data_IF_548331447293
#
_entry.id   IF_548331447293
#
_cell.length_a   1.000
_cell.length_b   1.000
_cell.length_c   1.000
_cell.angle_alpha   90.00
_cell.angle_beta   90.00
_cell.angle_gamma   90.00
#
_symmetry.space_group_name_H-M   'P 1'
#
loop_
_entity.id
_entity.type
_entity.pdbx_description
1 polymer ?
#
# COMPACT_ATOMS: atom_id res chain seq x y z
N UNK A 1 -13.14 4.33 -6.82
CA UNK A 1 -12.15 3.79 -7.37
C UNK A 1 -11.05 3.76 -5.99
N UNK A 2 -10.26 2.60 -5.99
CA UNK A 2 -9.15 3.13 -5.10
C UNK A 2 -7.84 2.34 -6.28
N UNK A 3 -7.12 3.37 -5.48
CA UNK A 3 -5.32 2.94 -5.75
C UNK A 3 -4.66 3.33 -5.38
N UNK A 4 -3.49 2.19 -5.22
CA UNK A 4 -1.97 2.66 -4.45
C UNK A 4 -0.78 3.44 -5.42
N UNK A 5 -0.33 4.26 -5.20
CA UNK A 5 0.39 5.12 -5.79
C UNK A 5 1.74 4.56 -5.79
N UNK A 6 2.91 4.29 -6.11
CA UNK A 6 4.49 4.29 -5.17
C UNK A 6 5.02 5.20 -6.52
N UNK A 7 5.57 6.19 -5.63
CA UNK A 7 6.69 7.38 -6.52
C UNK A 7 8.08 6.95 -5.72
N UNK A 8 8.79 7.59 -7.09
CA UNK A 8 10.20 8.11 -6.84
C UNK A 8 10.28 9.42 -6.94
N UNK A 9 11.27 10.38 -5.95
CA UNK A 9 11.37 11.74 -5.81
C UNK A 9 12.51 12.15 -6.07
N UNK A 10 12.70 12.98 -6.34
CA UNK A 10 13.83 13.24 -6.81
C UNK A 10 13.80 15.00 -7.17
N UNK A 11 14.86 15.86 -6.19
CA UNK A 11 15.69 15.81 -5.62
C UNK A 11 15.07 15.08 -4.17
N UNK A 12 16.29 14.08 -3.40
CA UNK A 12 16.04 13.64 -1.91
C UNK A 12 15.28 14.77 -1.36
N UNK A 13 16.23 16.26 -1.21
CA UNK A 13 15.32 17.28 -0.46
C UNK A 13 14.17 17.50 -0.27
N UNK A 14 13.75 17.02 -1.37
CA UNK A 14 11.98 17.42 -1.83
C UNK A 14 11.02 15.89 -1.29
N UNK A 15 11.46 15.03 -0.72
CA UNK A 15 10.85 14.43 0.19
C UNK A 15 9.49 14.83 1.12
N UNK A 16 10.11 15.78 1.73
CA UNK A 16 9.03 16.03 2.50
C UNK A 16 8.01 17.05 2.20
N UNK A 17 8.88 17.62 1.48
CA UNK A 17 7.38 18.74 0.50
C UNK A 17 6.77 17.94 -0.25
N UNK A 18 7.02 16.72 -0.84
CA UNK A 18 6.18 16.12 -1.75
C UNK A 18 4.97 15.76 -0.74
N UNK A 19 5.51 14.80 0.07
CA UNK A 19 4.41 14.27 1.38
C UNK A 19 3.52 14.91 1.69
N UNK A 20 3.93 16.65 2.05
CA UNK A 20 2.56 17.38 2.33
C UNK A 20 2.26 18.24 1.34
N UNK A 21 2.39 18.21 0.10
CA UNK A 21 1.21 18.09 -0.80
C UNK A 21 0.49 17.50 -1.59
N UNK A 22 0.95 16.09 -1.51
CA UNK A 22 0.04 15.26 -1.20
C UNK A 22 -0.71 14.91 -0.60
N UNK A 23 -0.53 15.15 0.88
CA UNK A 23 -1.36 14.88 1.77
C UNK A 23 -2.54 16.30 2.15
N UNK A 24 -2.64 17.32 1.06
CA UNK A 24 -3.45 18.56 1.22
C UNK A 24 -4.46 17.92 -0.04
N UNK A 25 -4.29 17.07 -0.51
CA UNK A 25 -5.35 16.46 -1.80
C UNK A 25 -6.37 15.97 -1.04
N UNK A 26 -7.34 16.42 -1.68
CA UNK A 26 -8.85 15.49 -1.11
C UNK A 26 -9.09 13.99 -1.39
N UNK A 27 -8.41 13.63 -2.39
CA UNK A 27 -8.64 12.12 -2.92
C UNK A 27 -7.71 11.55 -2.30
N UNK A 28 -6.54 11.85 -1.47
CA UNK A 28 -5.56 11.11 -1.18
C UNK A 28 -6.04 10.70 0.56
N UNK A 29 -6.41 9.31 1.04
CA UNK A 29 -6.30 8.90 2.18
C UNK A 29 -5.52 8.91 3.05
N UNK A 30 -3.92 8.40 2.39
CA UNK A 30 -3.19 8.54 3.33
C UNK A 30 -2.06 8.59 2.36
N UNK A 31 -1.15 8.85 3.23
CA UNK A 31 1.04 8.90 2.21
C UNK A 31 1.65 8.71 3.27
N UNK A 32 2.99 8.13 3.09
CA UNK A 32 3.69 7.75 3.82
C UNK A 32 5.15 7.72 3.25
N UNK A 33 6.17 8.53 3.25
CA UNK A 33 7.50 8.15 2.72
C UNK A 33 7.87 6.55 3.27
N UNK A 34 8.61 5.92 2.68
CA UNK A 34 8.64 4.47 2.44
C UNK A 34 10.14 4.00 2.48
N UNK A 35 11.03 2.87 2.94
CA UNK A 35 12.10 2.13 2.54
C UNK A 35 11.55 1.45 1.64
N UNK A 36 12.42 1.48 0.51
CA UNK A 36 12.64 0.77 -0.59
C UNK A 36 13.28 1.66 -2.05
N UNK A 37 12.47 0.19 -2.84
CA UNK A 37 12.78 0.82 -4.70
C UNK A 37 11.78 2.07 -4.91
N UNK A 38 10.93 2.48 -3.96
CA UNK A 38 10.24 3.56 -3.72
C UNK A 38 10.29 4.07 -3.13
N UNK A 39 10.24 6.17 -3.04
CA UNK A 39 10.17 6.97 -1.64
C UNK A 39 8.96 6.90 -0.86
N UNK A 40 7.82 6.78 -1.75
CA UNK A 40 6.68 7.18 -1.57
C UNK A 40 5.31 6.47 -1.68
N UNK A 41 4.62 6.33 -0.98
CA UNK A 41 2.93 5.23 -0.98
C UNK A 41 1.70 6.64 -0.85
N UNK A 42 1.27 6.55 -1.79
CA UNK A 42 -0.35 7.20 -1.38
C UNK A 42 -1.34 6.33 -2.01
N UNK A 43 -2.45 5.98 -1.02
CA UNK A 43 -3.50 5.50 -1.10
C UNK A 43 -4.54 6.70 -1.98
N UNK A 44 -4.77 6.58 -2.57
CA UNK A 44 -6.14 7.75 -3.19
C UNK A 44 -7.31 6.91 -3.42
N UNK A 45 -8.14 7.67 -3.42
CA UNK A 45 -9.81 7.41 -3.71
C UNK A 45 -10.18 8.11 -5.07
N UNK A 46 -10.75 7.85 -6.02
CA UNK A 46 -11.01 8.63 -7.12
C UNK A 46 -12.55 8.17 -7.50
N UNK A 47 -12.96 9.14 -8.38
CA UNK A 47 -14.55 8.86 -8.68
C UNK A 47 -14.22 8.81 -10.57
N UNK A 48 -12.81 8.90 -10.82
CA UNK A 48 -12.32 8.51 -12.49
C UNK A 48 -10.72 8.58 -13.16
N UNK A 49 -10.45 7.94 -14.09
CA UNK A 49 -9.35 7.76 -14.21
C UNK A 49 -8.43 9.71 -14.21
N UNK A 50 -9.32 10.23 -15.09
CA UNK A 50 -8.82 11.78 -15.11
C UNK A 50 -8.20 12.75 -13.78
N UNK A 51 -8.77 12.47 -12.52
CA UNK A 51 -8.31 12.62 -11.47
C UNK A 51 -7.13 12.15 -10.94
N UNK A 52 -6.83 10.77 -11.51
CA UNK A 52 -5.10 10.08 -11.52
C UNK A 52 -4.70 10.92 -12.01
N UNK A 53 -4.69 11.52 -13.22
CA UNK A 53 -3.70 11.93 -13.99
C UNK A 53 -3.41 13.45 -13.18
N UNK A 54 -4.53 13.98 -12.88
CA UNK A 54 -3.99 15.18 -12.08
C UNK A 54 -3.56 14.94 -10.78
N UNK A 55 -3.41 14.09 -10.20
CA UNK A 55 -2.49 13.52 -8.99
C UNK A 55 -1.07 13.18 -9.41
N UNK A 56 -1.30 12.80 -10.47
CA UNK A 56 0.43 12.98 -11.40
C UNK A 56 0.70 13.98 -11.55
N UNK A 57 0.28 14.88 -12.32
CA UNK A 57 0.45 15.93 -12.33
C UNK A 57 1.11 16.75 -10.86
N UNK A 58 0.46 17.13 -9.96
CA UNK A 58 0.57 17.09 -8.80
C UNK A 58 2.10 16.70 -8.11
N UNK A 59 2.03 15.68 -8.53
CA UNK A 59 3.10 14.69 -8.23
C UNK A 59 4.23 14.68 -8.96
N UNK A 60 4.03 15.38 -9.82
CA UNK A 60 5.26 15.76 -10.87
C UNK A 60 5.56 17.36 -10.84
N UNK A 61 4.89 18.33 -10.61
CA UNK A 61 5.48 19.43 -9.54
C UNK A 61 6.33 19.40 -8.61
N UNK A 62 6.05 18.53 -7.71
CA UNK A 62 6.61 18.30 -6.29
C UNK A 62 7.64 17.16 -6.60
N UNK A 63 8.07 17.10 -8.29
CA UNK A 63 9.29 16.09 -8.11
C UNK A 63 9.61 14.53 -8.09
N UNK A 64 8.44 14.03 -9.09
CA UNK A 64 7.87 12.82 -9.19
C UNK A 64 9.06 12.73 -10.49
N UNK A 65 10.06 11.68 -10.25
CA UNK A 65 10.81 11.01 -11.67
C UNK A 65 10.22 10.19 -11.84
N UNK A 66 9.57 8.79 -11.09
CA UNK A 66 8.90 7.88 -11.51
C UNK A 66 7.77 6.93 -10.78
N UNK A 67 6.77 6.74 -11.28
CA UNK A 67 6.00 6.18 -10.40
C UNK A 67 4.98 4.55 -11.44
N UNK A 68 4.22 3.77 -9.84
CA UNK A 68 3.65 2.97 -10.31
C UNK A 68 2.61 2.86 -9.71
N UNK A 69 1.30 3.08 -10.68
CA UNK A 69 -0.19 3.00 -10.06
C UNK A 69 -0.60 1.68 -10.07
N UNK A 70 -1.03 1.52 -8.78
CA UNK A 70 -1.65 -0.10 -8.73
C UNK A 70 -3.15 -0.02 -8.34
N UNK A 71 -3.91 -0.01 -9.34
CA UNK A 71 -5.58 -0.08 -9.16
C UNK A 71 -5.76 -1.12 -8.47
N UNK A 72 -6.93 -0.78 -7.38
CA UNK A 72 -7.63 -2.11 -6.67
C UNK A 72 -8.75 -2.03 -7.46
N UNK A 73 -8.47 -3.81 -7.36
CA UNK A 73 -9.74 -4.97 -8.75
C UNK A 73 -11.03 -4.49 -7.58
N UNK A 74 -12.08 -3.99 -8.35
CA UNK A 74 -13.48 -4.27 -8.30
C UNK A 74 -13.67 -5.93 -7.87
N UNK A 75 -14.60 -6.25 -6.88
CA UNK A 75 -15.17 -8.04 -6.95
C UNK A 75 -14.04 -8.80 -6.43
N UNK A 76 -12.33 -8.37 -6.09
CA UNK A 76 -11.63 -9.18 -5.63
C UNK A 76 -11.35 -9.17 -4.22
N UNK A 77 -10.39 -9.89 -4.04
CA UNK A 77 -9.87 -9.48 -2.19
C UNK A 77 -9.85 -8.04 -1.89
N UNK A 78 -10.80 -7.61 -1.09
CA UNK A 78 -10.67 -6.37 -0.16
C UNK A 78 -11.38 -6.66 1.04
N UNK A 79 -10.63 -6.13 1.54
CA UNK A 79 -11.36 -5.29 3.10
C UNK A 79 -10.29 -4.58 3.83
N UNK A 80 -11.27 -3.53 4.04
CA UNK A 80 -10.85 -2.45 5.40
C UNK A 80 -11.18 -2.52 6.64
N UNK A 81 -10.60 -2.31 7.77
CA UNK A 81 -11.42 -2.55 8.82
C UNK A 81 -11.77 -0.95 9.43
N UNK A 82 -12.69 -0.76 10.81
CA UNK A 82 -13.04 0.70 11.17
C UNK A 82 -12.28 1.10 11.75
N UNK A 83 -12.44 2.33 11.20
CA UNK A 83 -11.31 3.42 10.72
C UNK A 83 -9.47 3.40 10.40
N UNK A 84 -9.45 2.44 9.26
CA UNK A 84 -8.20 2.23 8.72
C UNK A 84 -7.73 3.65 8.32
N UNK A 85 -7.95 4.73 8.03
CA UNK A 85 -7.36 5.81 7.40
C UNK A 85 -7.00 6.57 8.62
N UNK A 86 -7.34 6.41 9.98
CA UNK A 86 -7.34 7.03 11.16
C UNK A 86 -6.09 6.35 11.59
N UNK A 87 -5.21 4.90 10.97
CA UNK A 87 -4.42 4.62 12.19
C UNK A 87 -3.26 4.40 11.50
N UNK A 88 -2.29 5.02 11.90
CA UNK A 88 -1.32 5.11 11.20
C UNK A 88 -0.68 3.33 10.91
N UNK A 89 0.43 3.79 9.80
CA UNK A 89 1.16 2.50 9.13
C UNK A 89 1.93 2.28 9.35
N UNK A 90 3.10 1.28 9.81
CA UNK A 90 4.50 0.79 10.00
C UNK A 90 4.96 0.67 8.51
N UNK A 91 4.26 -0.46 7.71
CA UNK A 91 4.59 -1.17 6.60
C UNK A 91 3.08 -1.27 5.53
N UNK A 92 3.37 -1.73 4.19
CA UNK A 92 2.75 -2.26 3.17
C UNK A 92 3.72 -3.07 2.62
N UNK A 93 2.90 -4.26 2.63
CA UNK A 93 3.23 -5.41 2.03
C UNK A 93 2.79 -5.86 0.79
N UNK A 94 3.33 -5.98 0.21
CA UNK A 94 2.86 -6.20 -1.80
C UNK A 94 3.07 -7.94 -1.91
N UNK A 95 2.50 -8.58 -2.53
CA UNK A 95 2.63 -9.96 -2.48
C UNK A 95 1.98 -9.99 -4.38
N UNK A 96 3.09 -11.36 -4.55
CA UNK A 96 2.77 -12.06 -6.03
C UNK A 96 2.38 -13.08 -5.28
N UNK A 97 1.17 -14.04 -6.25
CA UNK A 97 0.46 -14.58 -5.95
C UNK A 97 0.78 -16.33 -6.80
N UNK A 98 1.04 -17.09 -6.74
CA UNK A 98 1.72 -18.86 -7.42
C UNK A 98 0.21 -19.07 -7.58
N UNK A 99 0.09 -19.15 -8.86
CA UNK A 99 -1.25 -19.61 -9.56
C UNK A 99 -1.38 -21.26 -9.82
N UNK A 100 -2.61 -21.89 -9.21
CA UNK A 100 -4.23 -21.32 -9.89
C UNK A 100 -4.77 -20.58 -8.51
N UNK A 101 -3.79 -20.35 -7.37
CA UNK A 101 -4.45 -19.65 -5.95
C UNK A 101 -5.43 -18.48 -6.81
N UNK A 102 -6.68 -18.42 -5.56
CA UNK A 102 -7.69 -18.02 -5.51
C UNK A 102 -7.81 -16.68 -4.49
N UNK A 103 -7.15 -15.50 -4.33
CA UNK A 103 -7.10 -15.03 -3.31
C UNK A 103 -8.10 -14.32 -1.98
N UNK A 104 -9.20 -14.23 -2.60
CA UNK A 104 -10.43 -14.49 -1.89
C UNK A 104 -10.15 -15.51 -0.98
N UNK A 105 -9.48 -16.67 -1.23
CA UNK A 105 -9.94 -17.64 -0.08
C UNK A 105 -9.49 -17.29 1.31
N UNK A 106 -8.62 -15.83 1.23
CA UNK A 106 -7.17 -15.69 2.19
C UNK A 106 -8.09 -14.58 2.94
N UNK A 107 -8.62 -14.17 2.57
CA UNK A 107 -9.57 -13.22 3.41
C UNK A 107 -9.83 -13.17 4.50
N UNK A 108 -10.22 -14.45 5.07
CA UNK A 108 -10.72 -15.11 6.74
C UNK A 108 -9.60 -14.88 7.32
N UNK A 109 -8.28 -15.62 7.11
CA UNK A 109 -6.87 -15.91 7.37
C UNK A 109 -6.64 -14.35 7.62
N UNK A 110 -6.39 -13.91 6.96
CA UNK A 110 -5.82 -12.31 6.74
C UNK A 110 -6.63 -11.24 7.80
N UNK A 111 -7.68 -11.37 7.27
CA UNK A 111 -8.82 -10.57 8.85
C UNK A 111 -8.72 -11.34 10.22
N UNK A 112 -7.93 -12.44 10.56
CA UNK A 112 -7.41 -13.14 11.82
C UNK A 112 -6.14 -12.44 12.04
N UNK A 113 -5.85 -11.80 11.47
CA UNK A 113 -4.14 -10.96 11.92
C UNK A 113 -4.41 -9.46 12.04
N UNK A 114 -4.69 -9.46 13.22
CA UNK A 114 -5.12 -8.28 13.96
C UNK A 114 -4.34 -6.90 13.33
N UNK A 115 -3.49 -7.21 13.25
CA UNK A 115 -1.97 -5.70 12.83
C UNK A 115 -2.33 -5.25 10.99
N UNK A 116 -3.14 -6.28 10.46
CA UNK A 116 -3.54 -5.90 9.01
C UNK A 116 -4.60 -4.92 9.09
N UNK A 117 -4.72 -3.83 8.63
CA UNK A 117 -5.90 -2.81 8.35
C UNK A 117 -6.46 -3.23 7.52
N UNK A 118 -5.85 -3.54 6.43
CA UNK A 118 -6.57 -3.06 5.07
C UNK A 118 -5.84 -4.57 4.13
N UNK A 119 -6.51 -5.10 3.13
CA UNK A 119 -5.91 -5.90 2.19
C UNK A 119 -6.68 -5.85 0.62
N UNK A 120 -5.82 -5.43 -0.18
CA UNK A 120 -6.94 -5.15 -1.73
C UNK A 120 -5.92 -6.18 -2.31
N UNK A 121 -6.79 -6.79 -3.60
CA UNK A 121 -6.70 -7.34 -5.02
C UNK A 121 -5.81 -6.08 -5.80
N UNK A 122 -4.58 -6.30 -6.38
CA UNK A 122 -4.52 -5.14 -7.28
C UNK A 122 -4.49 -5.93 -8.79
N UNK A 123 -4.54 -4.69 -9.66
CA UNK A 123 -4.07 -4.70 -10.66
C UNK A 123 -2.58 -4.90 -11.16
N UNK A 124 -2.23 -5.25 -11.79
CA UNK A 124 -0.60 -5.03 -12.55
C UNK A 124 0.44 -5.62 -11.63
N UNK A 125 1.86 -4.97 -11.40
CA UNK A 125 3.24 -5.55 -10.64
C UNK A 125 3.22 -6.35 -9.80
N UNK A 126 2.22 -6.04 -8.95
CA UNK A 126 2.08 -6.80 -7.29
C UNK A 126 0.06 -7.62 -7.43
N UNK A 127 0.28 -8.52 -7.14
CA UNK A 127 -1.23 -8.98 -7.32
C UNK A 127 -2.29 -8.69 -5.57
N UNK A 128 -1.55 -8.38 -4.30
CA UNK A 128 -2.25 -8.14 -3.33
C UNK A 128 -1.33 -7.19 -2.67
N UNK A 129 -2.11 -5.99 -2.47
CA UNK A 129 -1.18 -5.32 -0.86
C UNK A 129 -2.18 -5.38 0.40
N UNK A 130 -1.20 -5.06 1.19
CA UNK A 130 -1.52 -5.35 2.51
C UNK A 130 -1.12 -3.91 3.83
N UNK A 131 -1.57 -3.27 4.41
CA UNK A 131 -1.25 -2.54 5.24
C UNK A 131 -1.29 -2.99 6.63
N UNK A 132 -0.26 -2.63 7.48
CA UNK A 132 0.29 -2.67 8.91
C UNK A 132 -0.08 -1.75 9.97
N UNK A 133 -1.11 -1.61 11.05
CA UNK A 133 -0.87 -0.92 11.73
C UNK A 133 0.46 -0.68 12.02
N UNK A 134 0.41 0.41 13.22
CA UNK A 134 2.19 1.11 13.79
C UNK A 134 2.37 0.60 14.75
N UNK A 135 1.50 -0.03 15.75
CA UNK A 135 1.57 -0.82 17.16
C UNK A 135 2.67 -1.91 16.86
N UNK A 136 2.26 -3.01 15.64
CA UNK A 136 3.18 -3.70 14.94
C UNK A 136 4.55 -3.68 14.93
N UNK A 137 4.81 -2.17 14.65
CA UNK A 137 6.57 -1.80 14.13
C UNK A 137 7.39 -3.04 15.09
N UNK A 138 6.98 -2.64 16.49
CA UNK A 138 8.23 -3.25 17.39
C UNK A 138 7.81 -4.88 17.28
N UNK A 139 7.21 -5.65 17.00
CA UNK A 139 7.08 -6.80 17.39
C UNK A 139 6.47 -7.53 15.84
N UNK A 140 7.11 -7.32 14.52
CA UNK A 140 6.58 -6.80 13.05
C UNK A 140 6.62 -8.97 13.08
N UNK A 141 8.02 -9.23 13.50
CA UNK A 141 7.84 -10.72 13.17
C UNK A 141 7.06 -11.19 13.76
N UNK A 142 6.20 -11.25 14.93
CA UNK A 142 5.44 -12.26 15.16
C UNK A 142 4.35 -11.57 15.07
N UNK A 143 3.86 -10.20 15.11
CA UNK A 143 2.27 -10.06 15.07
C UNK A 143 2.02 -10.07 13.62
N UNK A 144 2.91 -10.36 12.82
CA UNK A 144 2.53 -10.20 11.17
C UNK A 144 3.16 -11.13 10.68
N UNK A 145 4.72 -11.45 10.31
CA UNK A 145 4.70 -12.14 9.38
C UNK A 145 5.41 -13.48 9.19
N UNK A 146 5.20 -14.02 10.91
CA UNK A 146 4.78 -15.54 10.77
C UNK A 146 3.67 -15.82 11.09
N UNK A 147 2.30 -14.85 11.13
CA UNK A 147 0.64 -15.41 10.98
C UNK A 147 1.12 -15.68 9.53
N UNK A 148 1.45 -14.46 8.41
CA UNK A 148 1.19 -14.48 7.17
C UNK A 148 1.92 -15.76 6.18
N UNK A 149 2.78 -15.97 6.85
CA UNK A 149 4.18 -17.10 6.66
C UNK A 149 3.24 -18.33 6.09
N UNK A 150 2.14 -18.78 6.72
CA UNK A 150 1.27 -20.00 6.36
C UNK A 150 0.95 -19.89 4.98
N UNK A 151 0.47 -18.54 4.82
CA UNK A 151 0.01 -18.07 3.26
C UNK A 151 1.43 -18.25 2.46
N UNK A 152 2.43 -17.63 2.65
CA UNK A 152 4.12 -17.45 1.90
C UNK A 152 4.19 -19.07 1.41
N UNK A 153 4.62 -19.94 2.17
CA UNK A 153 4.91 -21.26 1.78
C UNK A 153 4.47 -21.88 0.88
N UNK A 154 2.07 -21.48 0.44
CA UNK A 154 1.96 -22.74 0.19
C UNK A 154 1.80 -21.71 -1.47
N UNK A 155 1.34 -20.69 -1.17
CA UNK A 155 0.24 -19.52 -2.14
C UNK A 155 0.81 -18.42 -2.45
N UNK A 156 1.98 -18.23 -2.34
CA UNK A 156 2.68 -16.79 -2.83
C UNK A 156 4.05 -17.73 -3.28
N UNK A 157 4.12 -16.26 -4.76
CA UNK A 157 5.69 -16.36 -5.64
C UNK A 157 6.66 -15.42 -4.63
N UNK A 158 6.42 -14.24 -4.35
CA UNK A 158 7.10 -13.44 -3.29
C UNK A 158 6.09 -12.27 -2.51
N UNK A 159 7.26 -11.84 -1.81
CA UNK A 159 6.45 -10.71 -1.08
C UNK A 159 7.26 -9.83 -0.48
N UNK A 160 7.32 -8.59 -0.92
CA UNK A 160 8.20 -7.28 -0.75
C UNK A 160 7.38 -6.53 0.51
N UNK A 161 8.18 -6.25 1.15
CA UNK A 161 7.45 -5.37 2.70
C UNK A 161 8.18 -3.79 2.68
N UNK A 162 7.47 -2.88 2.24
CA UNK A 162 7.98 -1.58 2.59
C UNK A 162 7.85 -0.48 3.70
N UNK A 163 8.59 -0.44 4.47
CA UNK A 163 8.37 -0.36 5.94
C UNK A 163 8.03 1.50 6.12
N UNK A 164 6.73 2.49 6.31
CA UNK A 164 6.78 3.44 6.50
C UNK A 164 7.96 4.72 7.75
N UNK A 165 8.97 5.48 7.00
CA UNK A 165 9.89 6.26 7.51
C UNK A 165 8.83 7.33 8.73
N UNK A 166 9.12 7.14 10.32
CA UNK A 166 8.93 8.05 11.06
C UNK A 166 9.14 9.56 10.51
N UNK A 167 8.64 10.52 10.70
CA UNK A 167 9.34 11.72 10.84
C UNK A 167 8.50 12.44 11.12
#
# INVERSE_FOLDING_TARGET
MKAFVLSIISPRSGLVQALNAVRSSRIVREAYLIYGTYDMISKIEVDNFQQIDSFLELLQQNGLQDSNTLIVKEGGLSFERENCDKVEKCAYIFAKIKRPSTPKFWERHIKSIDAIMEVHELFGLYDVVMSVEENARVDFYNKVFKQLWLLTEVNLAATHTMFTVKI
#
